data_IF_950515401882
#
_entry.id   IF_950515401882
#
_cell.length_a   1.000
_cell.length_b   1.000
_cell.length_c   1.000
_cell.angle_alpha   90.00
_cell.angle_beta   90.00
_cell.angle_gamma   90.00
#
_symmetry.space_group_name_H-M   'P 1'
#
loop_
_entity.id
_entity.type
_entity.pdbx_description
1 polymer ?
#
# COMPACT_ATOMS: atom_id res chain seq x y z
N UNK A 1 -10.59 -30.37 -6.17
CA UNK A 1 -10.20 -29.99 -7.15
C UNK A 1 -9.62 -28.71 -6.75
N UNK A 2 -9.86 -27.68 -6.61
CA UNK A 2 -9.24 -26.02 -6.16
C UNK A 2 -7.69 -26.63 -5.40
N UNK A 3 -8.38 -27.50 -4.17
CA UNK A 3 -6.76 -27.50 -3.84
C UNK A 3 -5.74 -28.56 -4.29
N UNK A 4 -5.86 -29.66 -4.92
CA UNK A 4 -5.16 -29.96 -5.61
C UNK A 4 -4.50 -29.30 -7.06
N UNK A 5 -5.17 -28.25 -7.53
CA UNK A 5 -4.81 -27.40 -8.82
C UNK A 5 -3.77 -26.83 -8.32
N UNK A 6 -4.03 -25.81 -7.52
CA UNK A 6 -3.36 -24.95 -6.59
C UNK A 6 -2.08 -24.95 -6.24
N UNK A 7 -2.09 -26.38 -5.14
CA UNK A 7 -0.42 -26.91 -5.03
C UNK A 7 -0.40 -27.28 -5.79
N UNK A 8 -0.39 -28.81 -7.10
CA UNK A 8 0.15 -28.52 -8.15
C UNK A 8 1.00 -27.14 -9.25
N UNK A 9 -0.15 -26.35 -9.04
CA UNK A 9 0.50 -25.02 -9.57
C UNK A 9 1.61 -24.20 -9.01
N UNK A 10 1.27 -24.53 -7.35
CA UNK A 10 2.73 -24.07 -6.45
C UNK A 10 3.74 -24.30 -6.62
N UNK A 11 4.10 -25.82 -6.83
CA UNK A 11 4.65 -26.38 -6.90
C UNK A 11 5.51 -26.96 -8.03
N UNK A 12 4.41 -26.66 -8.97
CA UNK A 12 5.67 -26.47 -10.35
C UNK A 12 5.87 -25.09 -10.78
N UNK A 13 5.12 -24.12 -10.72
CA UNK A 13 4.96 -22.85 -10.71
C UNK A 13 6.45 -22.52 -9.96
N UNK A 14 6.82 -22.26 -8.50
CA UNK A 14 7.40 -22.49 -7.87
C UNK A 14 9.31 -22.71 -8.06
N UNK A 15 9.46 -24.23 -8.43
CA UNK A 15 10.11 -24.83 -8.88
C UNK A 15 10.80 -24.14 -10.19
N UNK A 16 9.95 -24.10 -11.34
CA UNK A 16 10.30 -23.29 -12.86
C UNK A 16 11.24 -22.05 -12.38
N UNK A 17 10.22 -21.28 -11.67
CA UNK A 17 10.90 -20.09 -11.21
C UNK A 17 11.74 -19.63 -10.25
N UNK A 18 12.45 -20.79 -9.54
CA UNK A 18 13.33 -20.87 -8.56
C UNK A 18 12.72 -20.42 -7.22
N UNK A 19 11.55 -20.05 -7.13
CA UNK A 19 11.23 -19.69 -5.77
C UNK A 19 11.13 -20.41 -4.23
N UNK A 20 12.63 -20.65 -3.86
CA UNK A 20 12.71 -20.72 -2.65
C UNK A 20 12.17 -20.62 -1.50
N UNK A 21 11.40 -21.78 -0.50
CA UNK A 21 11.19 -21.80 0.52
C UNK A 21 9.53 -21.30 0.92
N UNK A 22 8.98 -20.77 -0.08
CA UNK A 22 7.82 -20.15 0.01
C UNK A 22 6.59 -20.46 -0.29
N UNK A 23 6.50 -21.99 -0.30
CA UNK A 23 5.36 -22.95 -1.26
C UNK A 23 3.97 -22.98 -0.61
N UNK A 24 4.29 -22.79 0.95
CA UNK A 24 2.99 -22.54 1.82
C UNK A 24 2.61 -21.34 1.92
N UNK A 25 3.09 -20.30 1.95
CA UNK A 25 2.30 -18.43 1.50
C UNK A 25 2.42 -18.90 0.60
N UNK A 26 2.91 -18.78 -0.60
CA UNK A 26 2.44 -18.74 -1.94
C UNK A 26 0.98 -19.67 -2.07
N UNK A 27 0.56 -20.96 -1.58
CA UNK A 27 -0.54 -21.77 -1.73
C UNK A 27 -1.44 -21.15 -1.01
N UNK A 28 -1.14 -20.22 0.51
CA UNK A 28 -2.56 -19.87 0.82
C UNK A 28 -2.93 -18.83 0.23
N UNK A 29 -1.77 -18.03 -0.66
CA UNK A 29 -2.58 -16.67 -0.82
C UNK A 29 -3.52 -17.21 -2.52
N UNK A 30 -3.05 -18.28 -3.18
CA UNK A 30 -3.61 -18.40 -4.63
C UNK A 30 -4.73 -19.10 -4.00
N UNK A 31 -4.70 -20.05 -3.46
CA UNK A 31 -5.57 -20.99 -2.99
C UNK A 31 -7.27 -19.66 -2.48
N UNK A 32 -6.95 -19.28 -1.33
CA UNK A 32 -7.82 -17.96 -1.42
C UNK A 32 -8.46 -17.43 -2.19
N UNK A 33 -8.04 -16.86 -3.15
CA UNK A 33 -8.09 -16.11 -4.42
C UNK A 33 -9.07 -17.27 -5.04
N UNK A 34 -8.85 -18.80 -5.47
CA UNK A 34 -9.13 -19.82 -6.04
C UNK A 34 -10.62 -19.67 -5.41
N UNK A 35 -10.34 -19.96 -3.99
CA UNK A 35 -11.97 -20.43 -3.33
C UNK A 35 -12.82 -18.80 -3.76
N UNK A 36 -12.19 -17.79 -3.56
CA UNK A 36 -12.98 -16.31 -3.94
C UNK A 36 -13.71 -16.41 -5.61
N UNK A 37 -12.36 -17.19 -6.41
CA UNK A 37 -12.63 -16.78 -7.72
C UNK A 37 -13.76 -18.47 -8.14
N UNK A 38 -14.26 -19.61 -7.46
CA UNK A 38 -15.27 -20.42 -7.59
C UNK A 38 -16.00 -20.36 -7.25
N UNK A 39 -16.41 -19.10 -6.12
CA UNK A 39 -17.90 -18.98 -5.63
C UNK A 39 -18.71 -17.47 -6.56
N UNK A 40 -17.54 -16.34 -7.47
CA UNK A 40 -18.07 -15.73 -8.68
C UNK A 40 -18.89 -16.46 -9.17
N UNK A 41 -17.97 -17.70 -9.67
CA UNK A 41 -18.10 -18.71 -11.04
C UNK A 41 -19.51 -19.46 -10.56
N UNK A 42 -19.74 -19.86 -9.81
CA UNK A 42 -20.86 -20.23 -8.66
C UNK A 42 -22.29 -19.22 -9.02
N UNK A 43 -22.04 -18.12 -8.76
CA UNK A 43 -23.37 -17.21 -8.76
C UNK A 43 -23.32 -16.69 -10.18
N UNK A 44 -22.64 -16.46 -10.71
CA UNK A 44 -22.73 -16.40 -12.44
C UNK A 44 -23.36 -17.45 -12.77
N UNK A 45 -22.99 -18.68 -12.57
CA UNK A 45 -23.72 -20.20 -13.50
C UNK A 45 -25.27 -19.87 -12.97
N UNK A 46 -25.42 -19.97 -11.55
CA UNK A 46 -26.86 -19.55 -10.98
C UNK A 46 -27.71 -18.61 -11.15
N UNK A 47 -26.79 -17.53 -12.20
CA UNK A 47 -27.83 -16.12 -12.14
C UNK A 47 -28.13 -16.32 -13.62
N UNK A 48 -27.42 -16.78 -14.42
CA UNK A 48 -27.59 -16.70 -16.13
C UNK A 48 -27.98 -17.73 -16.72
N UNK A 49 -28.91 -18.25 -17.40
CA UNK A 49 -29.63 -19.82 -18.24
C UNK A 49 -28.51 -19.82 -19.23
N UNK A 50 -27.77 -18.75 -20.09
CA UNK A 50 -27.07 -18.94 -21.23
C UNK A 50 -25.74 -19.00 -21.57
N UNK A 51 -25.17 -20.48 -21.84
CA UNK A 51 -23.77 -20.45 -21.53
C UNK A 51 -23.15 -19.31 -22.21
N UNK A 52 -23.46 -18.91 -23.31
CA UNK A 52 -23.11 -17.73 -24.29
C UNK A 52 -22.64 -16.61 -23.43
N UNK A 53 -23.95 -16.29 -22.57
CA UNK A 53 -24.04 -14.71 -21.81
C UNK A 53 -22.67 -15.62 -20.62
N UNK A 54 -22.40 -16.14 -19.70
CA UNK A 54 -21.53 -16.59 -19.16
C UNK A 54 -20.06 -16.65 -20.15
N UNK A 55 -20.02 -16.82 -20.96
CA UNK A 55 -18.33 -16.89 -21.69
C UNK A 55 -18.69 -15.14 -21.95
N UNK A 56 -19.79 -13.97 -22.38
CA UNK A 56 -19.37 -12.71 -22.01
C UNK A 56 -19.07 -11.76 -21.18
N UNK A 57 -19.44 -12.52 -20.00
CA UNK A 57 -19.37 -11.99 -18.69
C UNK A 57 -18.18 -11.84 -17.56
N UNK A 58 -17.60 -13.33 -18.14
CA UNK A 58 -16.43 -13.70 -17.61
C UNK A 58 -15.19 -13.20 -17.83
N UNK A 59 -14.93 -12.62 -19.64
CA UNK A 59 -13.51 -12.00 -19.51
C UNK A 59 -14.32 -9.94 -18.60
N UNK A 60 -15.39 -9.57 -19.45
CA UNK A 60 -16.03 -8.24 -18.64
C UNK A 60 -15.44 -8.51 -17.03
N UNK A 61 -15.47 -9.26 -16.16
CA UNK A 61 -15.16 -9.45 -14.76
C UNK A 61 -13.66 -9.57 -14.89
N UNK A 62 -12.93 -10.23 -15.89
CA UNK A 62 -11.49 -10.67 -15.71
C UNK A 62 -10.56 -9.41 -16.16
N UNK A 63 -10.64 -8.87 -16.88
CA UNK A 63 -10.26 -7.48 -17.80
C UNK A 63 -10.06 -6.33 -16.41
N UNK A 64 -11.10 -5.76 -15.83
CA UNK A 64 -10.82 -5.14 -14.88
C UNK A 64 -10.41 -5.70 -13.38
N UNK A 65 -10.35 -7.04 -13.24
CA UNK A 65 -9.55 -7.28 -12.11
C UNK A 65 -8.01 -7.56 -12.62
N UNK A 66 -7.66 -7.81 -14.25
CA UNK A 66 -6.10 -7.47 -14.41
C UNK A 66 -5.52 -6.32 -14.18
N UNK A 67 -6.78 -5.42 -14.76
CA UNK A 67 -6.34 -3.82 -15.40
C UNK A 67 -5.41 -3.06 -13.81
N UNK A 68 -6.69 -2.95 -12.92
CA UNK A 68 -6.91 -2.45 -11.57
C UNK A 68 -6.16 -3.20 -10.28
N UNK A 69 -5.37 -4.31 -10.78
CA UNK A 69 -4.56 -5.06 -9.75
C UNK A 69 -3.25 -4.05 -9.54
N UNK A 70 -2.93 -3.33 -9.70
CA UNK A 70 -1.63 -2.57 -9.65
C UNK A 70 -0.40 -2.98 -10.52
N UNK A 71 -0.87 -4.27 -11.46
CA UNK A 71 0.35 -4.65 -12.05
C UNK A 71 0.37 -3.95 -13.73
N UNK A 72 -0.67 -3.89 -14.27
CA UNK A 72 -0.90 -3.64 -15.53
C UNK A 72 -1.54 -1.64 -15.29
N UNK A 73 -1.93 -1.29 -14.61
CA UNK A 73 -2.02 -0.30 -14.70
C UNK A 73 -1.38 0.58 -13.13
N UNK A 74 -0.37 1.28 -13.20
CA UNK A 74 0.46 1.75 -12.00
C UNK A 74 -0.90 2.76 -11.18
N UNK A 75 -1.16 3.07 -9.90
CA UNK A 75 -1.59 3.44 -9.26
C UNK A 75 -1.46 4.75 -8.97
N UNK A 76 0.12 5.28 -9.10
CA UNK A 76 0.42 6.40 -9.36
C UNK A 76 0.28 7.31 -10.65
N UNK A 77 -0.03 6.45 -11.71
CA UNK A 77 -0.33 7.10 -12.75
C UNK A 77 -2.03 7.30 -13.65
N UNK A 78 -2.29 7.08 -12.37
CA UNK A 78 -3.77 7.32 -13.21
C UNK A 78 -4.60 8.61 -13.29
N UNK A 79 -5.82 8.91 -13.56
CA UNK A 79 -6.20 9.88 -13.38
C UNK A 79 -6.49 10.86 -12.04
N UNK A 80 -6.33 12.31 -12.05
CA UNK A 80 -5.92 12.65 -10.82
C UNK A 80 -6.78 12.64 -9.62
N UNK A 81 -8.01 12.31 -10.55
CA UNK A 81 -9.51 12.21 -9.10
C UNK A 81 -9.76 11.00 -9.04
N UNK A 82 -8.85 10.15 -8.97
CA UNK A 82 -9.28 8.62 -8.46
C UNK A 82 -7.68 8.20 -7.87
N UNK A 83 -6.48 8.86 -8.17
CA UNK A 83 -4.84 8.89 -8.01
C UNK A 83 -5.01 9.22 -6.14
N UNK A 84 -4.48 8.66 -5.43
CA UNK A 84 -4.06 9.00 -3.74
C UNK A 84 -2.51 7.84 -3.85
N UNK A 85 -1.39 9.14 -3.25
CA UNK A 85 0.02 8.86 -2.63
C UNK A 85 -0.40 7.92 -1.98
N UNK A 86 -1.53 8.49 -0.78
CA UNK A 86 -1.43 8.16 0.27
C UNK A 86 -2.04 6.74 0.22
N UNK A 87 -3.02 6.22 -0.05
CA UNK A 87 -3.81 4.74 -0.01
C UNK A 87 -3.93 4.37 -1.69
N UNK A 88 -4.25 3.15 -1.54
CA UNK A 88 -4.87 2.16 -2.93
C UNK A 88 -5.90 2.81 -3.53
N UNK A 89 -6.52 3.26 -4.62
CA UNK A 89 -7.23 3.71 -5.05
C UNK A 89 -9.06 2.62 -5.15
N UNK A 90 -9.66 3.65 -4.29
CA UNK A 90 -10.95 2.55 -4.22
C UNK A 90 -11.46 1.34 -5.58
N UNK A 91 -10.99 2.13 -6.35
CA UNK A 91 -11.62 1.12 -7.40
C UNK A 91 -10.61 -0.58 -7.20
N UNK A 92 -9.48 -0.40 -6.76
CA UNK A 92 -8.10 -1.75 -6.53
C UNK A 92 -8.60 -1.71 -4.89
N UNK A 93 -9.61 -1.28 -4.34
CA UNK A 93 -9.72 -1.63 -3.00
C UNK A 93 -11.06 -3.08 -2.91
N UNK A 94 -11.60 -2.21 -4.31
CA UNK A 94 -12.68 -3.65 -4.77
C UNK A 94 -12.17 -4.88 -5.39
N UNK A 95 -11.22 -4.65 -6.35
CA UNK A 95 -10.57 -5.98 -7.06
C UNK A 95 -9.70 -6.85 -6.11
N UNK A 96 -10.22 -8.38 -5.97
CA UNK A 96 -9.94 -9.24 -5.50
C UNK A 96 -8.20 -9.66 -6.10
N UNK A 97 -7.86 -9.54 -7.49
CA UNK A 97 -6.69 -9.95 -7.69
C UNK A 97 -5.43 -8.76 -7.44
N UNK A 98 -5.71 -8.12 -6.70
CA UNK A 98 -4.94 -6.56 -6.18
C UNK A 98 -4.36 -7.00 -4.54
N UNK A 99 -5.83 -7.46 -3.90
CA UNK A 99 -5.28 -7.80 -2.69
C UNK A 99 -4.18 -9.37 -2.71
N UNK A 100 -4.64 -10.10 -3.28
CA UNK A 100 -4.08 -11.21 -3.75
C UNK A 100 -2.27 -10.86 -4.16
N UNK A 101 -2.28 -10.05 -5.26
CA UNK A 101 -1.07 -9.65 -5.60
C UNK A 101 -0.19 -9.26 -4.71
N UNK A 102 -0.61 -8.14 -3.89
CA UNK A 102 -0.06 -7.33 -2.86
C UNK A 102 0.75 -8.71 -2.07
N UNK A 103 -0.27 -9.33 -1.40
CA UNK A 103 -0.03 -10.54 -0.58
C UNK A 103 1.18 -11.01 -0.90
N UNK A 104 1.35 -11.24 -1.99
CA UNK A 104 2.42 -11.98 -2.93
C UNK A 104 3.57 -11.48 -3.00
N UNK A 105 3.40 -10.02 -3.33
CA UNK A 105 4.55 -9.68 -3.30
C UNK A 105 5.26 -8.97 -2.53
N UNK A 106 4.75 -8.37 -1.61
CA UNK A 106 4.86 -7.91 -0.17
C UNK A 106 5.65 -9.51 1.10
N UNK A 107 4.92 -10.34 0.72
CA UNK A 107 5.22 -11.46 1.36
C UNK A 107 7.19 -12.39 0.90
N UNK A 108 6.84 -12.36 -0.50
CA UNK A 108 7.66 -12.71 -1.46
C UNK A 108 9.16 -12.14 -0.94
N UNK A 109 8.81 -10.48 -0.65
CA UNK A 109 10.30 -9.24 -0.40
C UNK A 109 10.36 -9.57 1.14
N UNK A 110 9.38 -9.59 2.18
CA UNK A 110 9.72 -9.53 3.32
C UNK A 110 10.24 -10.67 3.92
N UNK A 111 9.36 -12.03 3.71
CA UNK A 111 9.43 -12.75 4.37
C UNK A 111 10.18 -13.97 3.28
N UNK A 112 11.24 -13.67 2.60
CA UNK A 112 12.20 -14.53 2.70
C UNK A 112 13.59 -14.78 2.77
N UNK A 113 14.26 -15.70 2.82
CA UNK A 113 14.97 -16.51 3.76
C UNK A 113 16.63 -15.28 4.23
N UNK A 114 16.47 -14.17 3.04
CA UNK A 114 17.22 -12.75 2.91
C UNK A 114 16.73 -11.92 4.13
N UNK A 115 15.85 -11.47 3.43
CA UNK A 115 15.26 -10.04 4.27
C UNK A 115 14.44 -11.06 5.21
N UNK A 116 13.93 -11.85 5.42
CA UNK A 116 13.22 -11.69 7.04
C UNK A 116 14.31 -11.42 8.20
N UNK A 117 15.50 -11.68 8.21
CA UNK A 117 16.68 -11.00 9.64
C UNK A 117 16.47 -9.91 8.91
N UNK A 118 16.58 -9.11 7.99
CA UNK A 118 17.14 -7.99 7.97
C UNK A 118 15.46 -6.65 7.76
N UNK A 119 15.13 -7.32 7.69
CA UNK A 119 13.43 -6.40 7.01
C UNK A 119 13.12 -5.16 8.47
N UNK A 120 13.19 -5.96 9.16
CA UNK A 120 13.04 -4.65 10.53
C UNK A 120 13.96 -3.77 10.73
N UNK A 121 15.46 -4.08 10.63
CA UNK A 121 16.21 -2.85 10.50
C UNK A 121 16.36 -2.18 9.56
N UNK A 122 16.11 -2.72 8.09
CA UNK A 122 16.42 -2.00 7.16
C UNK A 122 15.28 -0.83 6.61
N UNK A 123 13.91 -1.38 7.37
CA UNK A 123 12.61 -0.57 7.64
C UNK A 123 13.20 0.43 8.81
N UNK A 124 13.57 0.27 9.66
CA UNK A 124 13.97 1.45 10.28
C UNK A 124 15.34 2.48 9.92
N UNK A 125 16.19 1.51 9.48
CA UNK A 125 17.15 2.47 8.64
C UNK A 125 16.66 3.18 7.70
N UNK A 126 16.00 2.63 6.54
CA UNK A 126 15.22 3.59 5.28
C UNK A 126 14.14 4.61 5.70
N UNK A 127 13.62 4.86 6.90
CA UNK A 127 12.69 5.56 7.71
C UNK A 127 13.48 6.85 8.03
N UNK A 128 14.64 6.51 9.01
CA UNK A 128 15.28 7.41 9.36
C UNK A 128 16.39 8.37 8.37
N UNK A 129 17.39 7.70 6.86
CA UNK A 129 17.77 8.29 5.77
C UNK A 129 16.76 9.10 5.31
N UNK A 130 15.49 8.92 5.16
CA UNK A 130 14.88 9.48 4.58
C UNK A 130 14.73 10.82 5.06
N UNK A 131 14.06 10.50 6.39
CA UNK A 131 14.01 11.97 7.91
C UNK A 131 15.27 13.03 7.34
N UNK A 132 16.20 12.12 7.21
CA UNK A 132 17.54 12.90 7.26
C UNK A 132 17.86 13.25 5.44
N UNK A 133 17.74 12.70 4.72
CA UNK A 133 18.28 13.32 3.60
C UNK A 133 17.20 13.60 2.82
N UNK A 134 15.97 14.11 2.96
CA UNK A 134 14.77 14.87 2.47
C UNK A 134 14.05 14.88 2.83
N UNK A 135 13.28 14.64 4.15
CA UNK A 135 12.27 15.81 4.96
C UNK A 135 13.04 17.09 5.51
N UNK A 136 13.39 16.06 6.67
CA UNK A 136 14.50 17.90 7.25
C UNK A 136 14.78 19.01 6.25
N UNK A 137 15.80 18.81 5.58
CA UNK A 137 16.37 19.55 4.68
C UNK A 137 15.20 20.30 3.38
N UNK A 138 13.63 19.32 3.16
CA UNK A 138 12.99 20.40 2.77
C UNK A 138 12.27 21.16 3.99
N UNK A 139 11.71 21.02 5.12
CA UNK A 139 11.29 21.37 6.01
C UNK A 139 12.46 22.80 6.36
N UNK A 140 13.25 22.28 6.58
CA UNK A 140 14.04 23.87 6.24
C UNK A 140 14.41 24.69 5.60
N UNK A 141 14.27 23.99 4.45
CA UNK A 141 13.92 25.33 3.16
C UNK A 141 12.88 26.08 3.26
N UNK A 142 11.44 25.16 3.99
CA UNK A 142 10.19 25.64 3.78
C UNK A 142 10.22 26.97 5.11
N UNK A 143 11.32 26.75 6.20
CA UNK A 143 11.24 27.90 7.41
C UNK A 143 11.79 28.79 6.97
N UNK A 144 13.07 28.71 6.33
CA UNK A 144 13.85 29.98 5.84
C UNK A 144 13.23 30.57 4.68
N UNK A 145 12.65 30.14 3.88
CA UNK A 145 11.74 30.56 2.94
C UNK A 145 10.39 31.41 3.15
N UNK A 146 9.86 30.90 4.08
CA UNK A 146 8.83 31.43 4.85
C UNK A 146 9.30 33.00 5.92
N UNK A 147 10.55 32.50 6.71
CA UNK A 147 11.24 33.70 7.56
C UNK A 147 11.33 34.49 6.40
N UNK A 148 12.20 34.77 5.37
CA UNK A 148 12.03 35.95 4.25
C UNK A 148 11.69 36.45 3.79
N UNK A 149 10.43 35.67 3.23
CA UNK A 149 9.07 36.16 2.53
C UNK A 149 8.52 37.24 3.91
N UNK A 150 8.74 36.77 4.75
CA UNK A 150 7.98 37.44 6.16
C UNK A 150 8.61 38.58 6.26
N UNK A 151 10.07 38.58 6.38
CA UNK A 151 11.14 39.86 6.59
C UNK A 151 10.88 41.10 5.57
N UNK A 152 10.54 40.36 4.30
CA UNK A 152 10.55 41.38 3.03
C UNK A 152 9.11 42.01 3.28
N UNK A 153 7.99 41.89 4.17
CA UNK A 153 6.78 42.32 3.70
C UNK A 153 6.00 41.48 3.13
N UNK A 154 6.17 40.47 2.80
CA UNK A 154 4.92 39.91 1.46
C UNK A 154 4.45 39.38 2.12
N UNK A 155 3.26 39.65 2.71
CA UNK A 155 2.28 39.04 2.93
C UNK A 155 1.11 37.90 2.17
N UNK A 156 2.14 36.79 1.39
CA UNK A 156 1.38 35.35 0.88
C UNK A 156 1.38 34.79 1.51
N UNK A 157 -0.28 34.24 0.92
CA UNK A 157 -0.42 33.01 1.07
C UNK A 157 0.10 31.41 1.31
N UNK A 158 1.32 32.05 0.96
CA UNK A 158 2.74 30.99 0.39
C UNK A 158 3.32 30.40 2.04
N UNK A 159 2.93 31.42 2.71
CA UNK A 159 3.79 31.93 4.51
C UNK A 159 2.64 30.77 4.93
N UNK A 160 1.41 30.93 5.16
CA UNK A 160 0.89 30.14 6.25
C UNK A 160 0.73 28.42 5.88
N UNK A 161 0.67 28.62 4.16
CA UNK A 161 0.82 27.26 3.44
C UNK A 161 2.35 26.26 3.86
N UNK A 162 3.29 26.86 3.68
CA UNK A 162 4.61 26.21 4.56
C UNK A 162 4.47 26.13 6.05
N UNK A 163 3.70 27.08 6.87
CA UNK A 163 4.10 26.80 8.34
C UNK A 163 3.15 25.63 8.61
N UNK A 164 2.32 25.30 7.66
CA UNK A 164 0.93 24.81 8.14
C UNK A 164 1.86 22.94 7.57
N UNK A 165 2.43 22.96 6.63
CA UNK A 165 3.48 22.06 6.40
C UNK A 165 4.23 21.45 7.75
N UNK A 166 4.67 22.45 7.97
CA UNK A 166 5.93 22.15 9.12
C UNK A 166 5.21 21.87 10.43
N UNK A 167 3.98 22.45 10.59
CA UNK A 167 3.30 22.45 11.93
C UNK A 167 2.95 20.49 11.55
N UNK A 168 2.59 20.14 11.14
CA UNK A 168 1.72 19.12 10.36
C UNK A 168 3.06 17.96 10.30
N UNK A 169 4.45 18.08 9.95
CA UNK A 169 4.94 17.34 9.69
C UNK A 169 5.97 17.28 11.47
N UNK A 170 5.91 18.26 12.26
CA UNK A 170 6.42 18.14 13.35
C UNK A 170 5.28 17.30 14.22
N UNK A 171 4.00 17.26 13.75
CA UNK A 171 2.92 17.08 14.64
C UNK A 171 3.48 14.81 14.55
N UNK A 172 3.86 14.78 13.12
CA UNK A 172 3.74 13.35 12.90
C UNK A 172 5.45 12.57 13.59
N UNK A 173 6.44 13.40 13.58
CA UNK A 173 7.72 13.67 14.26
C UNK A 173 7.43 13.26 15.47
N UNK A 174 6.83 14.24 16.15
CA UNK A 174 6.42 14.02 17.63
C UNK A 174 6.01 12.85 17.98
N UNK A 175 4.59 12.38 17.28
CA UNK A 175 4.21 10.48 17.42
C UNK A 175 5.08 9.56 17.43
N UNK A 176 5.90 9.88 16.42
CA UNK A 176 6.89 8.25 15.63
C UNK A 176 7.88 8.78 16.54
N UNK A 177 8.66 9.98 16.71
CA UNK A 177 9.82 9.95 17.71
C UNK A 177 9.86 10.52 18.91
N UNK A 178 8.94 10.78 19.68
CA UNK A 178 8.79 11.68 20.44
C UNK A 178 9.48 12.89 20.53
N UNK A 179 9.21 13.33 19.64
CA UNK A 179 10.75 14.78 20.50
C UNK A 179 9.73 16.01 19.55
N UNK A 180 9.35 16.44 20.93
CA UNK A 180 8.24 17.42 21.06
C UNK A 180 9.04 19.25 20.70
N UNK A 181 7.61 19.90 20.21
CA UNK A 181 8.23 20.96 19.83
C UNK A 181 7.37 21.78 20.71
N UNK A 182 7.59 22.53 21.16
CA UNK A 182 6.69 23.28 22.22
C UNK A 182 6.24 24.60 21.65
N UNK A 183 6.83 24.88 21.07
CA UNK A 183 6.51 26.31 19.84
C UNK A 183 5.19 26.36 18.71
N UNK A 184 4.80 24.92 18.34
CA UNK A 184 4.45 24.39 17.23
C UNK A 184 3.35 25.30 16.82
N UNK A 185 2.55 26.19 18.33
CA UNK A 185 1.12 26.86 18.02
C UNK A 185 1.28 28.21 17.09
N UNK A 186 2.85 28.23 17.43
CA UNK A 186 3.55 29.62 17.30
C UNK A 186 3.64 29.73 15.52
N UNK A 187 3.76 28.72 15.00
CA UNK A 187 3.82 28.25 13.79
C UNK A 187 3.06 28.83 12.72
N UNK A 188 2.54 30.12 12.10
CA UNK A 188 1.36 31.08 11.33
C UNK A 188 2.25 32.19 11.00
N UNK A 189 1.71 32.87 10.48
CA UNK A 189 2.03 33.87 9.98
C UNK A 189 2.23 35.61 11.00
N UNK A 190 1.41 35.20 12.18
CA UNK A 190 1.15 36.30 12.70
C UNK A 190 2.33 36.23 13.74
N UNK A 191 2.55 35.26 14.06
CA UNK A 191 3.69 34.91 15.23
C UNK A 191 4.87 34.07 15.23
N UNK A 192 5.15 33.49 13.58
CA UNK A 192 6.44 33.47 13.22
C UNK A 192 7.73 34.43 13.26
N UNK A 193 8.00 34.83 14.00
CA UNK A 193 8.98 36.14 14.16
C UNK A 193 10.74 35.14 14.32
N UNK A 194 11.62 36.30 14.30
CA UNK A 194 13.22 35.64 14.71
C UNK A 194 13.56 34.59 15.82
N UNK A 195 12.41 34.89 16.70
CA UNK A 195 12.85 33.63 17.73
C UNK A 195 12.66 32.53 17.59
N UNK A 196 11.24 32.61 17.03
CA UNK A 196 10.66 31.15 16.94
C UNK A 196 11.25 30.73 15.59
N UNK A 197 11.84 31.06 14.48
CA UNK A 197 12.50 31.06 13.69
C UNK A 197 13.75 30.27 14.09
N UNK A 198 14.66 30.97 15.07
CA UNK A 198 15.36 30.26 15.75
C UNK A 198 15.36 29.30 16.71
N UNK A 199 14.32 29.38 17.26
CA UNK A 199 13.67 27.73 18.38
C UNK A 199 13.18 26.63 17.17
N UNK A 200 12.47 27.14 16.12
CA UNK A 200 12.72 25.36 15.21
C UNK A 200 13.94 25.25 14.31
N UNK A 201 14.73 26.07 14.17
CA UNK A 201 16.31 26.13 13.74
C UNK A 201 16.65 24.95 14.74
N UNK A 202 16.95 25.42 16.09
CA UNK A 202 17.45 24.59 17.06
C UNK A 202 16.85 23.32 17.10
N UNK A 203 15.36 22.74 17.22
CA UNK A 203 14.61 21.64 17.37
C UNK A 203 15.30 20.97 15.73
N UNK A 204 15.36 21.36 14.98
CA UNK A 204 15.37 20.70 13.76
C UNK A 204 17.14 20.20 13.83
N UNK A 205 18.22 20.92 14.46
CA UNK A 205 19.48 20.54 14.78
C UNK A 205 19.50 19.20 16.28
N UNK A 206 18.53 19.39 16.86
CA UNK A 206 18.73 18.19 18.01
C UNK A 206 17.85 17.33 17.07
N UNK A 207 16.62 17.68 16.74
CA UNK A 207 15.94 16.30 15.41
C UNK A 207 17.34 15.60 14.83
N UNK A 208 18.11 16.25 13.42
CA UNK A 208 19.08 16.04 13.19
C UNK A 208 20.26 14.94 13.98
N UNK A 209 20.19 15.39 15.04
CA UNK A 209 21.52 14.68 16.10
C UNK A 209 20.80 13.32 16.38
N UNK A 210 19.74 13.30 16.91
CA UNK A 210 18.92 12.30 17.02
C UNK A 210 18.43 11.47 16.06
N UNK A 211 18.18 11.46 14.86
CA UNK A 211 18.23 11.08 13.98
C UNK A 211 19.57 10.06 13.93
N UNK A 212 20.90 10.55 13.71
CA UNK A 212 22.17 10.34 13.28
C UNK A 212 22.57 9.33 14.32
N UNK A 213 22.17 9.74 15.54
CA UNK A 213 22.64 8.28 16.84
C UNK A 213 21.15 7.67 16.79
N UNK A 214 20.48 7.24 16.13
CA UNK A 214 19.54 5.99 15.78
C UNK A 214 19.80 5.59 14.48
N UNK A 215 20.75 6.28 13.28
CA UNK A 215 20.89 5.51 12.37
C UNK A 215 22.10 4.51 12.89
N UNK A 216 23.26 5.68 13.22
CA UNK A 216 24.37 4.32 13.77
C UNK A 216 24.29 3.12 14.87
N UNK A 217 22.88 3.76 15.95
CA UNK A 217 22.47 2.13 16.59
C UNK A 217 21.41 1.09 15.94
N UNK A 218 21.41 1.25 14.76
CA UNK A 218 20.11 0.33 13.99
C UNK A 218 21.04 -0.31 13.00
N UNK A 219 22.38 0.69 12.47
CA UNK A 219 23.55 0.16 11.54
C UNK A 219 24.06 -0.80 12.25
N UNK A 220 24.76 -0.63 13.35
CA UNK A 220 25.29 -1.57 14.49
C UNK A 220 24.45 -2.97 14.63
N UNK A 221 22.92 -2.68 14.58
CA UNK A 221 22.25 -3.73 14.46
C UNK A 221 21.89 -4.91 13.59
N UNK A 222 22.09 -4.11 12.34
CA UNK A 222 22.61 -4.82 11.14
C UNK A 222 23.85 -5.35 10.92
N UNK A 223 24.56 -4.54 11.49
CA UNK A 223 26.26 -5.48 11.30
C UNK A 223 26.14 -6.90 12.14
N UNK A 224 25.73 -6.53 13.66
CA UNK A 224 25.37 -7.80 14.21
C UNK A 224 24.70 -8.88 13.53
N UNK A 225 23.83 -8.65 12.80
CA UNK A 225 22.59 -9.91 11.86
C UNK A 225 23.48 -10.30 11.06
N UNK A 226 24.34 -9.56 10.71
CA UNK A 226 25.52 -10.05 9.38
C UNK A 226 26.60 -10.73 10.15
N UNK A 227 27.39 -10.40 11.17
CA UNK A 227 28.22 -11.46 11.75
C UNK A 227 27.48 -12.77 12.40
N UNK A 228 26.35 -12.52 12.86
CA UNK A 228 25.50 -14.03 13.57
C UNK A 228 25.12 -14.65 12.27
N UNK A 229 24.69 -14.58 10.91
CA UNK A 229 24.27 -15.36 9.84
C UNK A 229 25.79 -16.14 9.82
N UNK A 230 26.90 -15.28 9.20
CA UNK A 230 28.04 -15.62 9.11
C UNK A 230 28.86 -16.50 10.19
N UNK A 231 28.78 -16.52 11.38
CA UNK A 231 29.38 -17.55 12.22
C UNK A 231 28.25 -18.80 12.76
N UNK A 232 26.84 -18.29 12.36
CA UNK A 232 25.64 -20.04 12.09
C UNK A 232 26.47 -20.45 10.90
N UNK A 233 26.56 -19.97 9.83
CA UNK A 233 27.23 -20.98 8.27
C UNK A 233 28.74 -21.20 8.95
N UNK A 234 29.50 -21.01 9.40
CA UNK A 234 31.07 -20.90 9.55
C UNK A 234 31.39 -19.87 8.22
N UNK A 235 31.59 -19.19 7.83
CA UNK A 235 31.39 -18.87 6.34
C UNK A 235 31.20 -17.22 6.08
N UNK A 236 32.16 -16.93 5.54
CA UNK A 236 31.60 -14.94 5.57
C UNK A 236 31.18 -14.96 4.30
N UNK A 237 30.73 -15.73 3.00
CA UNK A 237 30.18 -15.29 2.40
C UNK A 237 28.64 -15.63 2.29
N UNK A 238 28.46 -16.09 3.55
CA UNK A 238 26.75 -17.34 3.73
C UNK A 238 25.81 -16.12 3.42
N UNK A 239 26.29 -14.90 3.88
CA UNK A 239 25.02 -13.48 3.79
C UNK A 239 24.95 -13.64 1.93
N UNK A 240 26.28 -13.34 1.14
CA UNK A 240 26.05 -13.12 0.08
C UNK A 240 25.29 -14.45 -1.23
N UNK A 241 25.55 -15.68 -0.56
CA UNK A 241 25.16 -16.71 -1.63
C UNK A 241 23.59 -17.08 -0.74
N UNK A 242 23.32 -16.50 -0.01
CA UNK A 242 21.49 -16.24 0.91
C UNK A 242 20.81 -15.25 -0.16
N UNK A 243 21.71 -14.33 -0.17
CA UNK A 243 21.19 -12.98 -0.70
C UNK A 243 20.71 -13.36 -2.49
N UNK A 244 21.73 -14.09 -2.95
CA UNK A 244 21.82 -14.44 -4.84
C UNK A 244 20.81 -15.63 -4.71
N UNK A 245 20.50 -16.12 -3.92
CA UNK A 245 19.61 -17.84 -4.18
C UNK A 245 18.29 -16.79 -3.53
N UNK A 246 17.93 -16.21 -2.57
CA UNK A 246 16.53 -15.47 -2.01
C UNK A 246 16.47 -14.28 -2.55
N UNK A 247 16.83 -13.36 -2.85
CA UNK A 247 16.63 -11.96 -3.02
C UNK A 247 16.06 -11.68 -4.33
N UNK A 248 15.23 -11.12 -4.95
CA UNK A 248 14.72 -10.91 -6.38
C UNK A 248 14.95 -9.06 -6.79
N UNK A 249 15.77 -8.93 -7.49
CA UNK A 249 16.14 -7.19 -8.23
C UNK A 249 14.96 -6.32 -8.11
N UNK A 250 13.96 -7.00 -9.55
CA UNK A 250 13.27 -6.94 -9.59
C UNK A 250 11.86 -6.64 -9.05
N UNK A 251 11.85 -7.42 -8.14
CA UNK A 251 10.92 -7.72 -6.89
C UNK A 251 11.20 -6.05 -6.36
N UNK A 252 12.43 -6.00 -5.73
CA UNK A 252 12.83 -5.29 -4.84
C UNK A 252 12.78 -3.55 -5.99
N UNK A 253 12.95 -3.75 -6.72
CA UNK A 253 12.79 -2.30 -7.82
C UNK A 253 11.13 -2.06 -7.33
N UNK A 254 10.42 -2.69 -7.90
CA UNK A 254 8.86 -2.82 -8.15
C UNK A 254 8.34 -2.40 -6.32
N UNK A 255 8.50 -3.11 -5.41
CA UNK A 255 8.16 -2.42 -3.85
C UNK A 255 9.09 -1.34 -3.37
N UNK A 256 10.29 -1.00 -4.16
CA UNK A 256 10.86 0.25 -3.39
C UNK A 256 10.17 1.52 -4.41
N UNK A 257 9.38 0.93 -5.13
CA UNK A 257 9.33 2.02 -6.39
C UNK A 257 10.37 2.98 -7.03
N UNK A 258 11.51 2.10 -7.20
CA UNK A 258 12.44 2.81 -7.92
C UNK A 258 12.30 3.47 -9.01
N UNK A 259 10.84 3.68 -10.27
CA UNK A 259 11.09 4.04 -11.50
C UNK A 259 10.84 5.52 -10.83
N UNK A 260 10.01 6.07 -9.56
CA UNK A 260 9.72 7.29 -9.09
C UNK A 260 10.93 8.04 -8.95
N UNK A 261 11.06 9.21 -9.49
CA UNK A 261 12.10 10.38 -9.59
C UNK A 261 12.23 11.03 -8.63
N UNK A 262 10.76 11.50 -7.48
CA UNK A 262 10.27 12.15 -6.77
C UNK A 262 9.94 11.40 -5.62
N UNK A 263 11.60 11.99 -4.29
CA UNK A 263 10.89 11.52 -3.28
C UNK A 263 9.75 11.28 -2.00
N UNK A 264 9.25 12.85 -2.29
CA UNK A 264 8.30 13.25 -1.64
C UNK A 264 7.44 14.08 -2.88
N UNK A 265 6.32 14.42 -1.97
CA UNK A 265 4.94 15.18 -2.34
C UNK A 265 3.94 15.59 -1.70
N UNK A 266 3.85 17.26 -1.81
CA UNK A 266 2.95 17.75 -0.75
C UNK A 266 1.44 17.68 -1.18
N UNK A 267 0.91 17.07 -0.37
CA UNK A 267 -0.58 16.48 -0.57
C UNK A 267 -0.85 17.30 0.89
N UNK A 268 -2.06 18.01 0.52
CA UNK A 268 -3.54 18.79 1.57
C UNK A 268 -2.00 18.86 2.86
N UNK A 269 -1.29 19.80 2.62
CA UNK A 269 -0.42 20.39 3.29
C UNK A 269 0.40 19.74 4.44
N UNK A 270 0.86 18.09 3.60
CA UNK A 270 1.57 17.23 3.93
C UNK A 270 2.64 17.09 3.52
N UNK A 271 3.45 16.36 3.96
CA UNK A 271 4.61 15.64 3.18
C UNK A 271 4.16 14.53 3.04
N UNK A 272 4.43 13.71 1.39
CA UNK A 272 3.95 12.26 1.28
C UNK A 272 5.32 11.60 0.91
N UNK A 273 5.83 10.63 1.19
CA UNK A 273 6.79 9.68 0.79
C UNK A 273 6.25 8.88 -0.58
N UNK A 274 7.12 9.13 -1.63
CA UNK A 274 6.55 8.08 -2.60
C UNK A 274 7.25 7.30 -3.31
N UNK A 275 8.46 7.04 -2.57
CA UNK A 275 9.69 5.56 -2.39
C UNK A 275 10.11 4.82 -1.68
N UNK A 276 10.31 3.66 -1.27
CA UNK A 276 10.35 2.64 -0.58
C UNK A 276 9.63 2.36 -0.04
N UNK A 277 8.16 2.00 -0.55
CA UNK A 277 6.93 2.06 -0.16
C UNK A 277 6.67 0.70 0.59
N UNK A 278 7.50 -0.31 0.27
CA UNK A 278 7.56 -1.44 1.23
C UNK A 278 8.22 -1.04 3.03
N UNK A 279 8.67 0.29 2.99
CA UNK A 279 9.60 0.51 4.49
C UNK A 279 9.07 1.53 5.07
N UNK A 280 7.57 2.00 4.31
CA UNK A 280 6.81 3.34 4.94
C UNK A 280 5.95 2.64 5.74
N UNK A 281 5.26 3.46 7.00
CA UNK A 281 4.40 3.22 7.67
C UNK A 281 3.29 3.61 7.22
N UNK A 282 1.99 3.06 7.07
CA UNK A 282 1.09 3.55 6.31
C UNK A 282 0.22 4.45 7.02
N UNK A 283 -0.09 5.46 6.54
CA UNK A 283 -0.93 6.84 6.91
C UNK A 283 -2.48 6.17 7.52
N UNK A 284 -3.16 5.34 7.11
CA UNK A 284 -4.75 5.54 7.98
C UNK A 284 -4.80 4.06 8.91
N UNK A 285 -5.70 4.15 9.90
CA UNK A 285 -5.97 3.32 10.94
C UNK A 285 -6.90 2.49 10.72
N UNK A 286 -7.62 2.46 9.95
CA UNK A 286 -8.70 1.45 9.33
C UNK A 286 -8.43 0.58 8.20
N UNK A 287 -6.99 0.44 8.03
CA UNK A 287 -6.41 -0.67 6.98
C UNK A 287 -6.46 -0.59 5.56
N UNK A 288 -6.76 0.86 5.29
CA UNK A 288 -6.50 1.87 4.09
C UNK A 288 -4.79 1.89 3.89
N UNK A 289 -3.63 1.85 3.23
CA UNK A 289 -2.46 1.86 2.73
C UNK A 289 -2.13 2.20 1.34
N UNK A 290 -0.96 2.48 1.75
CA UNK A 290 -0.48 2.53 0.02
C UNK A 290 -0.03 1.15 -0.49
N UNK A 291 0.02 0.77 -1.71
CA UNK A 291 0.33 -0.17 -2.33
C UNK A 291 2.27 -0.77 -1.86
N UNK A 292 1.95 -1.83 -1.50
CA UNK A 292 3.11 -2.70 -1.41
C UNK A 292 3.39 -2.34 0.59
N UNK A 293 2.50 -1.80 0.89
CA UNK A 293 2.74 -0.98 2.55
C UNK A 293 3.17 -2.57 3.44
N UNK A 294 4.28 -2.80 4.34
CA UNK A 294 4.58 -4.31 5.24
C UNK A 294 3.33 -4.53 5.93
N UNK A 295 2.42 -4.07 6.60
CA UNK A 295 1.25 -4.19 7.10
C UNK A 295 0.56 -3.08 7.49
N UNK A 296 -0.76 -3.16 7.56
CA UNK A 296 -1.97 -2.38 7.75
C UNK A 296 -2.11 -2.15 9.40
N UNK A 297 -2.60 -1.08 9.40
CA UNK A 297 -3.06 -0.64 11.14
C UNK A 297 -4.52 -0.64 10.99
N UNK A 298 -5.05 -1.00 12.21
CA UNK A 298 -6.50 -1.85 12.53
C UNK A 298 -6.68 -0.94 13.72
N UNK A 299 -6.94 0.94 14.08
CA UNK A 299 -6.55 1.50 15.25
C UNK A 299 -5.20 1.16 15.78
N UNK A 300 -4.84 0.80 16.49
CA UNK A 300 -3.57 0.44 17.54
C UNK A 300 -2.84 -0.87 16.90
N UNK A 301 -3.33 -1.84 16.41
CA UNK A 301 -2.87 -3.10 16.01
C UNK A 301 -2.30 -3.58 14.54
N UNK A 302 -0.89 -3.40 14.02
CA UNK A 302 -0.29 -3.33 13.19
C UNK A 302 -0.53 -5.19 12.55
N UNK A 303 -1.40 -5.12 12.01
CA UNK A 303 -1.31 -6.61 11.15
C UNK A 303 -0.58 -6.87 10.09
N UNK A 304 0.32 -7.80 9.83
CA UNK A 304 1.08 -8.01 8.50
C UNK A 304 0.08 -8.06 7.26
N UNK A 305 0.56 -7.55 6.18
CA UNK A 305 -0.43 -7.81 4.80
C UNK A 305 -0.54 -8.62 4.36
N UNK A 306 0.15 -9.82 4.51
CA UNK A 306 -0.54 -11.08 4.01
C UNK A 306 -1.51 -11.78 4.81
N UNK A 307 -1.82 -11.66 6.15
CA UNK A 307 -2.81 -11.89 6.85
C UNK A 307 -3.91 -11.29 6.88
N UNK A 308 -4.05 -9.37 6.78
CA UNK A 308 -4.83 -8.73 6.27
C UNK A 308 -5.09 -9.21 5.49
N UNK A 309 -4.54 -8.95 4.06
CA UNK A 309 -5.22 -9.17 2.54
C UNK A 309 -5.73 -10.47 2.54
N UNK A 310 -5.41 -11.50 2.76
CA UNK A 310 -6.44 -12.82 2.90
C UNK A 310 -7.43 -12.62 3.78
N UNK A 311 -7.67 -12.20 4.82
CA UNK A 311 -8.49 -11.78 5.48
C UNK A 311 -9.86 -11.35 4.70
N UNK A 312 -9.39 -10.06 3.55
CA UNK A 312 -10.11 -9.53 3.23
C UNK A 312 -10.79 -10.23 2.00
N UNK A 313 -10.21 -10.85 1.15
CA UNK A 313 -10.35 -12.32 0.09
C UNK A 313 -11.14 -12.79 0.92
N UNK A 314 -11.17 -13.40 2.52
CA UNK A 314 -12.32 -14.14 2.63
C UNK A 314 -13.30 -13.53 3.06
N UNK A 315 -13.23 -12.54 2.99
CA UNK A 315 -14.45 -11.68 3.61
C UNK A 315 -15.43 -11.45 2.12
N UNK A 316 -14.74 -11.09 1.66
CA UNK A 316 -15.41 -10.77 -0.23
C UNK A 316 -15.57 -12.47 -0.31
N UNK A 317 -15.35 -13.32 -0.40
CA UNK A 317 -15.35 -15.18 -0.23
C UNK A 317 -16.88 -15.23 0.23
N UNK A 318 -16.94 -14.73 1.71
CA UNK A 318 -17.97 -14.34 2.69
C UNK A 318 -19.42 -14.34 1.89
N UNK A 319 -19.17 -12.54 1.57
CA UNK A 319 -19.60 -11.88 0.94
C UNK A 319 -20.76 -12.77 -0.30
N UNK A 320 -19.90 -13.28 -1.23
CA UNK A 320 -20.31 -14.29 -2.45
C UNK A 320 -21.17 -15.09 -1.90
N UNK A 321 -20.72 -15.93 -0.91
CA UNK A 321 -21.70 -16.78 -0.46
C UNK A 321 -22.51 -16.78 0.05
N UNK A 322 -23.13 -15.83 0.60
CA UNK A 322 -24.10 -14.89 1.37
C UNK A 322 -25.25 -14.96 0.08
N UNK A 323 -24.18 -14.23 -0.68
CA UNK A 323 -24.93 -13.44 -2.39
C UNK A 323 -25.27 -15.23 -2.96
N UNK A 324 -24.67 -16.37 -3.20
CA UNK A 324 -25.19 -17.18 -3.08
C UNK A 324 -26.09 -18.11 -2.79
N UNK A 325 -26.19 -18.25 -1.39
CA UNK A 325 -27.23 -18.66 -0.68
C UNK A 325 -28.54 -18.15 -0.77
N UNK A 326 -28.70 -16.95 -1.27
CA UNK A 326 -30.05 -16.28 -1.01
C UNK A 326 -30.43 -16.20 -2.54
N UNK A 327 -29.35 -16.69 -3.42
CA UNK A 327 -29.92 -16.65 -5.36
C UNK A 327 -29.94 -15.00 -5.34
N UNK A 328 -29.57 -14.11 -5.00
CA UNK A 328 -29.58 -12.97 -5.19
C UNK A 328 -29.75 -12.28 -6.24
N UNK A 329 -28.24 -12.75 -7.40
CA UNK A 329 -28.03 -12.56 -8.39
C UNK A 329 -29.64 -12.97 -9.52
N UNK A 330 -29.83 -14.41 -9.48
CA UNK A 330 -30.85 -14.83 -10.35
C UNK A 330 -32.03 -13.80 -9.44
N UNK A 331 -32.44 -13.35 -8.61
CA UNK A 331 -33.29 -12.88 -7.93
C UNK A 331 -33.57 -11.16 -8.80
N UNK A 332 -32.57 -10.62 -8.62
CA UNK A 332 -32.21 -9.76 -9.01
C UNK A 332 -32.60 -9.38 -11.10
N UNK A 333 -31.78 -10.72 -12.07
CA UNK A 333 -32.18 -10.35 -13.08
C UNK A 333 -33.43 -10.91 -13.10
N UNK A 334 -34.00 -11.75 -13.00
CA UNK A 334 -35.18 -11.74 -12.76
C UNK A 334 -36.14 -10.51 -12.66
N UNK A 335 -35.97 -9.90 -11.61
CA UNK A 335 -36.51 -8.39 -11.39
C UNK A 335 -36.38 -7.87 -12.35
N UNK A 336 -35.41 -7.45 -12.73
CA UNK A 336 -35.35 -6.98 -14.05
C UNK A 336 -35.54 -7.17 -15.39
N UNK A 337 -35.59 -8.39 -15.57
CA UNK A 337 -36.61 -9.07 -16.93
C UNK A 337 -37.91 -8.60 -16.58
N UNK A 338 -38.52 -8.66 -15.24
CA UNK A 338 -40.15 -8.49 -14.82
C UNK A 338 -40.27 -6.75 -15.40
N UNK A 339 -39.66 -5.71 -14.98
CA UNK A 339 -39.71 -4.47 -15.50
C UNK A 339 -39.69 -4.32 -17.33
N UNK A 340 -38.57 -5.01 -17.60
CA UNK A 340 -38.43 -4.89 -19.18
C UNK A 340 -39.86 -5.51 -19.94
N UNK A 341 -40.52 -6.75 -19.17
CA UNK A 341 -41.13 -7.06 -20.32
C UNK A 341 -42.68 -6.25 -19.65
N UNK A 342 -42.89 -5.59 -18.61
CA UNK A 342 -44.36 -4.77 -18.09
C UNK A 342 -43.38 -3.43 -19.20
N UNK A 343 -42.72 -2.91 -19.42
CA UNK A 343 -42.45 -1.48 -20.00
C UNK A 343 -42.66 -2.04 -21.17
N UNK A 344 -42.72 -3.41 -22.08
CA UNK A 344 -42.87 -3.94 -23.47
C UNK A 344 -44.64 -3.67 -23.66
N UNK A 345 -45.05 -4.79 -22.71
CA UNK A 345 -46.09 -4.48 -22.80
C UNK A 345 -47.34 -3.21 -22.32
N UNK A 346 -46.55 -2.45 -21.74
CA UNK A 346 -47.34 -1.30 -22.12
C UNK A 346 -46.59 -0.19 -23.35
N UNK A 347 -46.06 -0.58 -24.10
CA UNK A 347 -45.82 -0.12 -25.35
C UNK A 347 -47.01 -0.71 -26.51
N UNK A 348 -46.95 -2.01 -26.25
CA UNK A 348 -47.85 -2.67 -27.31
C UNK A 348 -49.08 -2.49 -27.01
N UNK A 349 -49.56 -2.09 -25.65
CA UNK A 349 -51.20 -1.49 -25.90
C UNK A 349 -51.48 -0.29 -25.63
N UNK A 350 -50.49 0.67 -25.88
CA UNK A 350 -50.31 2.06 -26.49
C UNK A 350 -50.34 2.20 -27.84
N UNK A 351 -49.60 1.31 -28.70
CA UNK A 351 -49.78 0.82 -30.24
C UNK A 351 -51.42 0.56 -30.28
N UNK A 352 -51.91 -0.57 -29.53
CA UNK A 352 -53.43 -0.98 -30.24
C UNK A 352 -54.46 -0.26 -29.64
N UNK A 353 -54.50 0.77 -28.98
CA UNK A 353 -55.20 1.58 -28.56
C UNK A 353 -55.20 3.37 -29.37
N UNK A 354 -54.50 3.27 -30.29
CA UNK A 354 -54.52 4.06 -31.42
C UNK A 354 -54.49 3.60 -32.67
#
# INVERSE_FOLDING_TARGET
MAIIQTLSFVLIGNQILEIKGMWLRYFAILFTAACWANLIGLNISSGFNSIVTIYIILPLILIPQILFSGVVVDFNHMHKKIMTEKYVPFIGDMITSRWAYEALVVTQFKDNAYEKHLFGTEEKLNSISYARSYQLPYLRGLAYEAYNLKVNAKKLPVIDKDLSIISNEIYKIEHVHNQKFDEVGWLNIDRYDDKVFQSLSNYFEAFETYLSTQYHQEMKNKDKIYEQIEDQFHNRLALYQIKERYYNDYLAFLVLNRKELMEHQEINNELVRLKDNIYREPASNIGRAHYFSPHKTLGQLKVDTFWFNMLIIWLFTFVFYVLLYFDVLRKLISYVESIRLVRLNNRVRRVLTQ
#
